data_IF_659569129652
#
_entry.id   IF_659569129652
#
_cell.length_a   1.000
_cell.length_b   1.000
_cell.length_c   1.000
_cell.angle_alpha   90.00
_cell.angle_beta   90.00
_cell.angle_gamma   90.00
#
_symmetry.space_group_name_H-M   'P 1'
#
loop_
_entity.id
_entity.type
_entity.pdbx_description
1 polymer ?
#
# COMPACT_ATOMS: atom_id res chain seq x y z
N UNK A 1 54.23 0.98 -6.97
CA UNK A 1 52.72 0.91 -7.23
C UNK A 1 53.09 2.14 -8.32
N UNK A 2 52.40 1.82 -9.77
CA UNK A 2 51.90 2.72 -10.98
C UNK A 2 51.18 3.92 -10.26
N UNK A 3 51.43 4.66 -10.56
CA UNK A 3 50.86 6.32 -9.66
C UNK A 3 49.95 6.39 -10.93
N UNK A 4 49.98 6.50 -12.38
CA UNK A 4 48.95 6.36 -13.54
C UNK A 4 47.83 5.31 -13.25
N UNK A 5 47.91 4.20 -13.04
CA UNK A 5 47.05 3.38 -12.59
C UNK A 5 46.32 3.51 -11.97
N UNK A 6 47.06 3.89 -10.74
CA UNK A 6 45.92 4.55 -9.43
C UNK A 6 45.25 5.72 -9.45
N UNK A 7 45.73 6.52 -9.64
CA UNK A 7 44.78 7.41 -10.51
C UNK A 7 43.60 7.31 -11.89
N UNK A 8 44.06 6.36 -12.81
CA UNK A 8 43.04 6.26 -13.26
C UNK A 8 41.46 5.61 -12.64
N UNK A 9 42.42 4.05 -11.79
CA UNK A 9 41.17 3.50 -10.75
C UNK A 9 40.47 4.68 -9.84
N UNK A 10 41.25 5.97 -9.58
CA UNK A 10 40.00 6.16 -8.67
C UNK A 10 39.05 7.19 -9.41
N UNK A 11 39.59 7.71 -10.85
CA UNK A 11 38.49 8.19 -11.50
C UNK A 11 37.50 7.19 -11.88
N UNK A 12 37.81 6.03 -11.86
CA UNK A 12 36.56 5.20 -12.15
C UNK A 12 35.76 4.71 -11.66
N UNK A 13 36.31 4.98 -10.29
CA UNK A 13 35.31 4.93 -9.18
C UNK A 13 34.42 5.71 -8.92
N UNK A 14 35.28 7.15 -9.06
CA UNK A 14 33.78 8.11 -8.89
C UNK A 14 32.99 8.54 -9.94
N UNK A 15 33.50 8.13 -11.04
CA UNK A 15 32.54 7.74 -12.01
C UNK A 15 31.35 7.32 -11.70
N UNK A 16 32.02 5.87 -11.49
CA UNK A 16 30.75 4.86 -11.37
C UNK A 16 29.91 4.76 -10.01
N UNK A 17 30.68 5.30 -8.84
CA UNK A 17 30.58 5.92 -7.76
C UNK A 17 29.43 6.91 -7.33
N UNK A 18 30.10 7.81 -8.33
CA UNK A 18 28.91 9.22 -8.15
C UNK A 18 27.73 8.90 -9.14
N UNK A 19 27.82 8.53 -10.35
CA UNK A 19 26.70 7.82 -11.37
C UNK A 19 25.97 7.30 -9.94
N UNK A 20 26.24 5.99 -9.46
CA UNK A 20 25.47 5.27 -8.45
C UNK A 20 24.65 6.04 -7.63
N UNK A 21 25.52 6.73 -6.88
CA UNK A 21 24.72 7.47 -5.67
C UNK A 21 23.84 8.74 -6.35
N UNK A 22 23.81 9.34 -7.72
CA UNK A 22 23.04 10.22 -8.03
C UNK A 22 21.43 9.17 -8.40
N UNK A 23 21.86 7.94 -9.31
CA UNK A 23 20.54 7.28 -9.71
C UNK A 23 20.10 7.00 -8.34
N UNK A 24 20.54 5.85 -7.20
CA UNK A 24 19.85 6.26 -5.97
C UNK A 24 19.14 7.12 -5.11
N UNK A 25 19.81 8.47 -5.16
CA UNK A 25 19.04 9.13 -4.46
C UNK A 25 17.89 10.16 -5.36
N UNK A 26 18.13 9.64 -6.71
CA UNK A 26 16.76 10.23 -7.32
C UNK A 26 15.57 9.43 -8.17
N UNK A 27 16.11 8.13 -7.36
CA UNK A 27 14.82 6.96 -7.66
C UNK A 27 14.11 7.50 -5.77
N UNK A 28 13.61 8.94 -5.82
CA UNK A 28 12.61 9.23 -5.05
C UNK A 28 11.41 8.43 -5.82
N UNK A 29 11.04 7.19 -4.85
CA UNK A 29 9.88 6.49 -5.14
C UNK A 29 8.63 7.20 -4.92
N UNK A 30 8.33 8.12 -5.71
CA UNK A 30 7.29 8.97 -5.91
C UNK A 30 6.18 7.90 -5.80
N UNK A 31 5.38 7.40 -5.45
CA UNK A 31 4.08 6.73 -5.74
C UNK A 31 3.65 7.29 -7.09
N UNK A 32 3.93 7.01 -8.20
CA UNK A 32 2.88 6.89 -9.50
C UNK A 32 1.37 7.21 -9.17
N UNK A 33 0.57 8.13 -8.63
CA UNK A 33 -0.55 8.45 -8.19
C UNK A 33 -1.59 8.87 -9.06
N UNK A 34 -1.12 8.84 -10.45
CA UNK A 34 -1.82 8.60 -12.22
C UNK A 34 -2.39 7.35 -12.33
N UNK A 35 -2.06 6.51 -12.12
CA UNK A 35 -2.78 5.04 -12.49
C UNK A 35 -3.75 4.82 -10.90
N UNK A 36 -4.77 3.90 -11.08
CA UNK A 36 -5.93 4.40 -10.30
C UNK A 36 -5.58 2.50 -9.43
N UNK A 37 -4.67 2.77 -8.52
CA UNK A 37 -4.26 1.53 -7.91
C UNK A 37 -5.18 0.96 -6.58
N UNK A 38 -5.77 -0.13 -6.70
CA UNK A 38 -6.87 -1.05 -6.03
C UNK A 38 -5.81 -1.29 -4.26
N UNK A 39 -6.05 -0.17 -3.51
CA UNK A 39 -4.95 -0.58 -2.13
C UNK A 39 -5.96 -1.79 -1.11
N UNK A 40 -5.32 -2.81 -1.22
CA UNK A 40 -5.77 -3.74 -0.15
C UNK A 40 -5.18 -3.04 1.50
N UNK A 41 -6.16 -2.52 1.86
CA UNK A 41 -5.48 -2.20 3.06
C UNK A 41 -5.56 -3.77 4.37
N UNK A 42 -4.99 -4.33 4.97
CA UNK A 42 -5.29 -5.27 5.77
C UNK A 42 -6.18 -4.77 7.46
N UNK A 43 -7.06 -5.18 7.87
CA UNK A 43 -7.46 -4.94 8.99
C UNK A 43 -6.93 -4.47 10.32
N UNK A 44 -5.82 -5.25 10.00
CA UNK A 44 -4.78 -5.62 11.42
C UNK A 44 -4.04 -4.24 11.43
N UNK A 45 -4.03 -3.58 10.40
CA UNK A 45 -3.22 -2.31 9.88
C UNK A 45 -3.99 -0.89 9.97
N UNK A 46 -5.02 -1.29 10.49
CA UNK A 46 -6.25 0.14 10.96
C UNK A 46 -5.87 0.29 12.23
N UNK A 47 -5.39 1.37 12.63
CA UNK A 47 -4.91 2.30 13.86
C UNK A 47 -6.00 2.92 14.03
N UNK A 48 -6.71 3.82 13.70
CA UNK A 48 -7.26 5.13 13.25
C UNK A 48 -8.53 5.29 12.47
N UNK A 49 -9.42 5.54 12.75
CA UNK A 49 -11.02 6.00 11.88
C UNK A 49 -11.24 6.87 11.88
N UNK A 50 -11.00 8.33 11.25
CA UNK A 50 -11.55 10.00 11.37
C UNK A 50 -12.67 9.94 10.57
N UNK A 51 -14.07 10.03 10.70
CA UNK A 51 -15.49 10.67 10.00
C UNK A 51 -15.86 11.87 10.67
N UNK A 52 -16.12 12.34 9.64
CA UNK A 52 -16.78 13.78 9.76
C UNK A 52 -18.62 13.44 9.58
N UNK A 53 -19.27 13.40 10.50
CA UNK A 53 -20.90 12.97 10.37
C UNK A 53 -21.84 14.34 10.89
N UNK A 54 -22.93 14.41 9.89
CA UNK A 54 -23.69 16.04 10.21
C UNK A 54 -22.92 16.90 10.80
N UNK A 55 -21.61 17.41 10.41
CA UNK A 55 -20.26 18.33 10.73
C UNK A 55 -20.22 18.03 12.17
N UNK A 56 -20.03 17.23 12.89
CA UNK A 56 -19.27 16.36 13.77
C UNK A 56 -18.19 15.70 13.71
N UNK A 57 -16.85 15.91 14.25
CA UNK A 57 -15.74 15.10 13.41
C UNK A 57 -15.97 14.15 14.85
N UNK A 58 -15.83 12.95 14.23
CA UNK A 58 -15.72 11.74 15.02
C UNK A 58 -14.63 10.81 14.90
N UNK A 59 -13.70 10.45 15.61
CA UNK A 59 -12.55 9.74 15.60
C UNK A 59 -12.78 8.46 16.33
N UNK A 60 -12.19 7.23 16.11
CA UNK A 60 -12.07 6.02 16.47
C UNK A 60 -10.48 5.45 16.48
N UNK A 61 -9.66 4.63 17.86
CA UNK A 61 -8.59 4.57 17.39
C UNK A 61 -8.76 2.95 18.28
N UNK A 62 -7.54 2.26 17.59
CA UNK A 62 -7.26 0.59 18.14
C UNK A 62 -6.10 0.77 18.76
N UNK A 63 -6.96 0.20 20.45
CA UNK A 63 -5.40 0.46 21.26
C UNK A 63 -4.75 -1.46 21.20
N UNK A 64 -3.59 -0.72 21.32
CA UNK A 64 -2.24 -1.30 20.36
C UNK A 64 -2.45 -2.83 21.93
N UNK A 65 -2.87 -2.41 22.52
CA UNK A 65 -3.04 -3.67 23.71
C UNK A 65 -3.86 -4.81 24.25
N UNK A 66 -5.18 -4.36 23.52
CA UNK A 66 -6.10 -4.90 23.71
C UNK A 66 -6.80 -5.15 22.23
N UNK A 67 -6.21 -5.25 21.39
CA UNK A 67 -6.89 -4.91 19.97
C UNK A 67 -8.40 -4.29 20.27
N UNK A 68 -8.87 -3.97 20.96
CA UNK A 68 -10.25 -3.29 21.41
C UNK A 68 -10.17 -1.75 20.47
N UNK A 69 -11.10 -1.51 19.94
CA UNK A 69 -12.08 0.02 19.58
C UNK A 69 -12.44 0.63 20.60
N UNK A 70 -12.17 1.97 20.31
CA UNK A 70 -12.51 3.09 20.96
C UNK A 70 -12.81 4.32 20.56
N UNK A 71 -13.83 5.07 21.38
CA UNK A 71 -14.08 6.37 20.34
C UNK A 71 -13.70 7.66 21.46
N UNK A 72 -12.92 8.27 20.59
CA UNK A 72 -11.73 9.73 21.29
C UNK A 72 -13.11 10.48 21.65
N UNK A 73 -13.16 10.60 22.48
CA UNK A 73 -13.76 12.26 22.18
C UNK A 73 -13.07 13.34 22.24
N UNK A 74 -13.25 14.30 22.13
CA UNK A 74 -12.27 15.97 21.76
C UNK A 74 -11.92 16.31 22.71
N UNK A 75 -11.84 15.88 23.61
CA UNK A 75 -11.68 16.85 25.21
C UNK A 75 -10.70 15.29 25.86
N UNK A 76 -9.25 16.18 26.07
CA UNK A 76 -8.50 15.13 27.22
C UNK A 76 -9.13 14.76 28.73
N UNK A 77 -10.19 15.09 28.46
CA UNK A 77 -10.55 15.23 30.36
C UNK A 77 -11.88 13.86 30.46
N UNK A 78 -12.17 13.87 29.55
CA UNK A 78 -13.52 12.41 29.19
C UNK A 78 -12.50 11.20 28.72
N UNK A 79 -13.22 10.14 29.86
CA UNK A 79 -12.16 8.87 29.28
C UNK A 79 -12.84 8.15 27.84
N UNK A 80 -12.10 7.70 27.21
CA UNK A 80 -12.31 7.05 25.66
C UNK A 80 -13.21 5.95 26.05
N UNK A 81 -14.36 6.01 25.21
CA UNK A 81 -15.50 4.94 25.22
C UNK A 81 -15.02 3.79 24.87
N UNK A 82 -14.98 2.91 25.32
CA UNK A 82 -14.99 1.39 24.46
C UNK A 82 -16.10 1.29 23.56
N UNK A 83 -15.74 0.55 22.06
CA UNK A 83 -17.00 0.63 20.95
C UNK A 83 -17.24 -0.47 21.34
N UNK A 84 -18.87 -1.20 21.29
CA UNK A 84 -19.43 -2.15 21.12
C UNK A 84 -18.95 -3.18 20.01
N UNK A 85 -18.57 -4.00 20.77
CA UNK A 85 -17.21 -5.16 19.42
C UNK A 85 -18.26 -5.38 18.56
N UNK A 86 -19.77 -6.22 19.26
CA UNK A 86 -20.63 -7.02 18.45
C UNK A 86 -21.44 -6.47 17.21
N UNK A 87 -21.42 -4.92 17.13
CA UNK A 87 -21.71 -4.30 16.03
C UNK A 87 -20.53 -3.17 15.44
N UNK A 88 -19.73 -3.83 16.25
CA UNK A 88 -18.37 -2.94 15.27
C UNK A 88 -17.08 -3.52 14.79
N UNK A 89 -17.11 -5.03 14.81
CA UNK A 89 -16.28 -5.98 14.47
C UNK A 89 -16.18 -5.94 13.21
N UNK A 90 -17.39 -5.70 12.13
CA UNK A 90 -17.29 -5.97 10.75
C UNK A 90 -17.18 -4.60 10.05
N UNK A 91 -17.07 -3.60 10.79
CA UNK A 91 -16.89 -2.23 10.31
C UNK A 91 -15.39 -2.12 9.58
N UNK A 92 -14.31 -2.32 10.60
CA UNK A 92 -13.32 -2.38 9.85
C UNK A 92 -12.68 -3.22 8.67
N UNK A 93 -13.16 -4.40 8.49
CA UNK A 93 -13.54 -5.12 7.41
C UNK A 93 -13.88 -4.58 6.32
N UNK A 94 -15.07 -3.72 6.29
CA UNK A 94 -15.72 -3.18 5.25
C UNK A 94 -15.26 -1.83 4.29
N UNK A 95 -14.08 -1.60 5.47
CA UNK A 95 -13.08 -0.29 4.85
C UNK A 95 -12.01 -0.83 4.24
N UNK A 96 -11.80 -1.95 4.48
CA UNK A 96 -10.11 -2.94 4.26
C UNK A 96 -10.10 -2.92 2.79
N UNK A 97 -11.07 -2.16 1.92
CA UNK A 97 -11.28 -1.93 0.22
C UNK A 97 -11.93 -2.98 -0.16
N UNK A 98 -12.03 -2.86 -1.43
CA UNK A 98 -12.44 -3.91 -2.13
C UNK A 98 -12.38 -5.72 -2.51
N UNK A 99 -12.78 -6.83 -2.12
CA UNK A 99 -12.14 -8.07 -1.88
C UNK A 99 -11.83 -8.27 -3.56
N UNK A 100 -10.33 -7.92 -3.51
CA UNK A 100 -10.18 -8.42 -4.89
C UNK A 100 -9.93 -9.82 -4.63
N UNK A 101 -10.32 -10.60 -4.87
CA UNK A 101 -10.53 -12.33 -5.34
C UNK A 101 -9.84 -11.68 -6.42
N UNK A 102 -8.44 -11.77 -6.85
CA UNK A 102 -8.48 -12.46 -8.35
C UNK A 102 -8.10 -13.63 -8.50
N UNK A 103 -8.91 -14.73 -8.81
CA UNK A 103 -9.16 -15.81 -8.86
C UNK A 103 -7.44 -16.07 -10.35
N UNK A 104 -6.28 -15.64 -9.50
CA UNK A 104 -5.38 -16.61 -10.15
C UNK A 104 -5.44 -18.21 -10.17
N UNK A 105 -6.27 -18.47 -11.47
CA UNK A 105 -6.55 -20.18 -12.27
C UNK A 105 -5.19 -20.64 -11.85
N UNK A 106 -5.00 -21.77 -11.02
CA UNK A 106 -3.78 -22.60 -11.01
C UNK A 106 -3.84 -22.91 -12.19
N UNK A 107 -4.43 -23.19 -13.20
CA UNK A 107 -4.15 -24.29 -14.37
C UNK A 107 -3.96 -23.12 -15.66
N UNK A 108 -2.17 -22.40 -15.62
CA UNK A 108 -2.22 -22.12 -16.96
C UNK A 108 -2.30 -23.29 -17.70
N UNK A 109 -3.35 -24.09 -18.45
CA UNK A 109 -3.38 -25.20 -18.96
C UNK A 109 -4.11 -24.39 -20.24
N UNK A 110 -3.56 -23.95 -21.17
CA UNK A 110 -3.82 -24.63 -22.63
C UNK A 110 -4.45 -22.86 -23.12
N UNK A 111 -3.25 -21.86 -23.64
CA UNK A 111 -3.37 -20.92 -24.58
C UNK A 111 -3.51 -21.62 -25.86
N UNK A 112 -3.52 -22.48 -26.46
CA UNK A 112 -3.63 -22.74 -27.65
C UNK A 112 -4.90 -23.22 -28.22
N UNK A 113 -5.96 -23.15 -27.48
CA UNK A 113 -7.71 -23.59 -27.99
C UNK A 113 -7.90 -21.74 -28.11
N UNK A 114 -7.88 -20.84 -28.15
CA UNK A 114 -8.28 -19.67 -28.70
C UNK A 114 -8.38 -19.58 -30.29
N UNK A 115 -9.48 -19.85 -30.43
CA UNK A 115 -10.42 -20.23 -31.86
C UNK A 115 -10.33 -18.59 -32.21
N UNK A 116 -9.27 -18.39 -33.16
CA UNK A 116 -9.20 -17.57 -33.96
C UNK A 116 -9.96 -18.12 -35.68
N UNK A 117 -11.11 -18.29 -35.57
CA UNK A 117 -11.52 -18.47 -37.31
C UNK A 117 -11.73 -17.57 -37.79
N UNK A 118 -11.31 -17.54 -38.44
CA UNK A 118 -11.34 -15.89 -39.48
C UNK A 118 -12.64 -16.31 -40.41
N UNK A 119 -13.34 -15.90 -40.32
CA UNK A 119 -14.65 -15.92 -40.74
C UNK A 119 -14.29 -14.73 -42.55
N UNK A 120 -13.66 -15.77 -43.42
CA UNK A 120 -13.96 -14.95 -44.73
C UNK A 120 -15.42 -14.79 -45.47
N UNK A 121 -16.18 -13.40 -45.74
CA UNK A 121 -17.38 -13.13 -46.76
C UNK A 121 -17.08 -13.96 -47.71
N UNK A 122 -17.76 -14.34 -47.91
CA UNK A 122 -18.60 -14.77 -49.54
C UNK A 122 -17.62 -15.90 -50.38
#
# INVERSE_FOLDING_TARGET
MNLRLSILLVVVLLIFGGTFLILKVTDNDRPDLSRPWLYRIDEGDIIALELVHAGEEIAYFRSPASLDWYISKDSDKEPDIPVFQQRWGGTPLLMSGPRVTRPLSDSVEDLRHSGWSRQKPQ
#
